data_IF_051958824193
#
_entry.id   IF_051958824193
#
_cell.length_a   1.000
_cell.length_b   1.000
_cell.length_c   1.000
_cell.angle_alpha   90.00
_cell.angle_beta   90.00
_cell.angle_gamma   90.00
#
_symmetry.space_group_name_H-M   'P 1'
#
loop_
_entity.id
_entity.type
_entity.pdbx_description
1 polymer ?
#
# COMPACT_ATOMS: atom_id res chain seq x y z
N UNK A 1 -30.49 7.36 -5.78
CA UNK A 1 -30.55 7.27 -4.45
C UNK A 1 -29.65 6.18 -4.01
N UNK A 2 -28.14 6.55 -4.35
CA UNK A 2 -27.13 5.80 -3.74
C UNK A 2 -27.15 5.90 -2.26
N UNK A 3 -27.45 4.93 -1.29
CA UNK A 3 -27.09 4.58 -0.17
C UNK A 3 -25.40 4.21 -0.16
N UNK A 4 -24.64 5.97 -0.01
CA UNK A 4 -23.28 5.28 0.57
C UNK A 4 -23.21 4.27 1.87
N UNK A 5 -22.90 3.47 1.54
CA UNK A 5 -22.49 2.00 2.44
C UNK A 5 -21.73 2.61 3.41
N UNK A 6 -21.93 3.09 4.35
CA UNK A 6 -20.92 3.84 5.19
C UNK A 6 -20.22 2.48 5.73
N UNK A 7 -19.22 2.34 5.62
CA UNK A 7 -18.40 1.40 5.86
C UNK A 7 -17.78 0.95 7.55
N UNK A 8 -18.51 -0.26 7.71
CA UNK A 8 -18.34 -0.60 9.22
C UNK A 8 -16.92 -0.32 10.07
N UNK A 9 -16.65 0.14 10.85
CA UNK A 9 -15.61 0.02 11.96
C UNK A 9 -15.06 -1.60 12.31
N UNK A 10 -15.73 -2.43 11.97
CA UNK A 10 -15.44 -4.04 11.84
C UNK A 10 -15.10 -4.44 10.20
N UNK A 11 -15.55 -4.00 9.29
CA UNK A 11 -14.57 -4.12 8.12
C UNK A 11 -13.18 -3.55 8.63
N UNK A 12 -13.16 -1.91 8.48
CA UNK A 12 -11.71 -1.07 8.70
C UNK A 12 -10.67 -2.28 9.46
N UNK A 13 -11.50 -2.95 10.93
CA UNK A 13 -10.52 -3.62 11.72
C UNK A 13 -9.68 -5.42 10.47
N UNK A 14 -11.17 -5.71 10.29
CA UNK A 14 -10.22 -6.37 9.26
C UNK A 14 -9.64 -6.83 8.32
N UNK A 15 -9.45 -5.56 7.53
CA UNK A 15 -8.56 -5.00 6.20
C UNK A 15 -7.59 -4.70 7.11
N UNK A 16 -7.09 -4.41 7.98
CA UNK A 16 -6.21 -3.78 8.88
C UNK A 16 -5.42 -5.43 9.47
N UNK A 17 -6.16 -5.77 9.77
CA UNK A 17 -5.34 -7.40 10.45
C UNK A 17 -4.66 -7.99 9.28
N UNK A 18 -5.49 -8.29 8.08
CA UNK A 18 -5.40 -8.73 6.61
C UNK A 18 -3.87 -7.84 6.30
N UNK A 19 -3.81 -7.00 6.20
CA UNK A 19 -2.92 -5.53 6.00
C UNK A 19 -1.39 -5.76 7.25
N UNK A 20 -2.08 -6.41 8.49
CA UNK A 20 -0.83 -6.52 9.19
C UNK A 20 0.05 -7.86 8.85
N UNK A 21 -0.88 -9.35 8.90
CA UNK A 21 -0.71 -10.19 8.89
C UNK A 21 0.67 -10.18 7.35
N UNK A 22 0.01 -9.79 6.20
CA UNK A 22 0.54 -9.94 5.13
C UNK A 22 2.02 -9.04 5.32
N UNK A 23 2.12 -7.55 5.22
CA UNK A 23 3.18 -6.91 5.58
C UNK A 23 4.01 -6.78 6.49
N UNK A 24 3.47 -6.98 7.72
CA UNK A 24 4.42 -6.66 9.03
C UNK A 24 4.49 -8.09 9.63
N UNK A 25 4.01 -8.93 9.73
CA UNK A 25 3.91 -10.38 10.79
C UNK A 25 4.65 -11.32 9.17
N UNK A 26 4.35 -10.73 8.29
CA UNK A 26 5.44 -11.36 6.87
C UNK A 26 4.77 -13.30 6.71
N UNK A 27 3.74 -13.42 7.64
CA UNK A 27 2.98 -14.30 7.27
C UNK A 27 2.69 -15.37 5.92
N UNK A 28 2.92 -14.33 4.81
CA UNK A 28 2.39 -14.58 3.94
C UNK A 28 2.90 -13.80 2.67
N UNK A 29 3.66 -13.96 1.49
CA UNK A 29 3.88 -13.67 0.75
C UNK A 29 3.47 -12.48 -0.08
N UNK A 30 4.10 -11.61 -0.43
CA UNK A 30 3.41 -9.98 -1.40
C UNK A 30 4.30 -9.46 -2.17
N UNK A 31 3.52 -8.68 -3.00
CA UNK A 31 4.76 -7.76 -3.80
C UNK A 31 4.73 -6.69 -2.77
N UNK A 32 6.03 -6.10 -3.01
CA UNK A 32 6.37 -4.65 -2.97
C UNK A 32 7.32 -3.83 -4.20
N UNK A 33 7.04 -2.53 -4.37
CA UNK A 33 7.91 -1.68 -4.86
C UNK A 33 9.06 -1.22 -4.62
N UNK A 34 9.67 -2.09 -3.47
CA UNK A 34 10.85 -1.56 -2.80
C UNK A 34 11.96 -3.18 -3.27
N UNK A 35 13.14 -2.61 -4.16
CA UNK A 35 14.05 -3.81 -4.40
C UNK A 35 14.58 -4.36 -3.19
N UNK A 36 14.83 -5.91 -3.40
CA UNK A 36 15.41 -6.24 -2.43
C UNK A 36 17.00 -6.18 -1.68
N UNK A 37 18.11 -5.68 -2.59
CA UNK A 37 19.23 -4.79 -2.61
C UNK A 37 19.36 -3.42 -2.59
N UNK A 38 18.55 -2.77 -2.91
CA UNK A 38 18.66 -1.54 -2.45
C UNK A 38 19.51 -0.74 -1.16
N UNK A 39 20.56 -0.26 -1.10
CA UNK A 39 21.65 0.58 -0.32
C UNK A 39 20.40 0.93 0.80
N UNK A 40 20.43 0.66 2.35
CA UNK A 40 19.85 0.99 3.18
C UNK A 40 20.30 2.86 3.30
N UNK A 41 19.70 3.63 2.77
CA UNK A 41 19.89 5.04 3.22
C UNK A 41 18.91 4.84 4.76
N UNK A 42 19.82 5.25 5.94
CA UNK A 42 19.18 4.80 6.78
C UNK A 42 18.41 5.97 7.39
N UNK A 43 18.48 7.25 6.60
CA UNK A 43 17.61 8.16 7.09
C UNK A 43 16.23 8.68 6.60
N UNK A 44 15.62 7.73 5.83
CA UNK A 44 14.46 7.65 5.26
C UNK A 44 13.19 7.18 6.13
N UNK A 45 12.33 7.84 6.19
CA UNK A 45 10.90 7.43 6.44
C UNK A 45 10.15 6.68 5.44
N UNK A 46 10.08 4.89 5.28
CA UNK A 46 9.28 4.46 4.55
C UNK A 46 7.78 4.45 5.05
N UNK A 47 7.28 4.85 3.88
CA UNK A 47 5.38 4.52 4.33
C UNK A 47 4.90 3.73 3.28
N UNK A 48 4.47 2.47 3.89
CA UNK A 48 3.94 1.51 2.89
C UNK A 48 3.00 1.49 2.95
N UNK A 49 2.25 1.78 1.08
CA UNK A 49 1.09 2.36 0.62
C UNK A 49 -0.12 1.04 0.07
N UNK A 50 -1.00 0.60 0.54
CA UNK A 50 -1.95 -0.58 0.20
C UNK A 50 -3.41 -0.39 -0.45
N UNK A 51 -3.40 -1.31 -1.27
CA UNK A 51 -5.18 -0.69 -1.69
C UNK A 51 -6.03 -1.72 -0.93
N UNK A 52 -6.95 -1.54 -0.26
CA UNK A 52 -7.85 -2.19 0.09
C UNK A 52 -8.73 -2.47 -0.31
N UNK A 53 -9.03 -3.33 -1.74
CA UNK A 53 -10.18 -3.61 -2.55
C UNK A 53 -11.34 -3.86 -2.19
N UNK A 54 -11.57 -4.19 -0.76
CA UNK A 54 -12.91 -4.63 -0.43
C UNK A 54 -13.82 -3.69 -0.22
N UNK A 55 -13.08 -2.66 0.30
CA UNK A 55 -13.59 -1.48 0.75
C UNK A 55 -13.28 0.02 0.66
N UNK A 56 -12.63 -0.29 -0.83
CA UNK A 56 -12.52 0.87 -1.43
C UNK A 56 -11.83 1.91 -0.71
N UNK A 57 -10.45 1.30 0.45
CA UNK A 57 -9.60 2.10 1.30
C UNK A 57 -8.58 2.25 0.83
N UNK A 58 -7.72 3.00 1.40
CA UNK A 58 -5.96 2.60 1.47
C UNK A 58 -5.68 2.55 2.77
N UNK A 59 -4.41 2.11 3.22
CA UNK A 59 -3.45 1.48 4.18
C UNK A 59 -2.29 2.21 3.87
N UNK A 60 -1.56 3.24 4.57
CA UNK A 60 -0.59 3.66 4.90
C UNK A 60 0.08 3.54 5.89
N UNK A 61 0.98 2.65 5.74
CA UNK A 61 1.83 1.95 7.16
C UNK A 61 3.03 2.62 7.84
N UNK A 62 3.48 3.09 8.49
CA UNK A 62 4.25 3.72 9.25
C UNK A 62 5.43 3.29 9.28
N UNK A 63 6.93 2.94 8.91
CA UNK A 63 7.63 2.26 9.47
C UNK A 63 8.48 2.83 10.61
N UNK A 64 8.49 4.23 10.57
CA UNK A 64 8.86 5.26 11.76
C UNK A 64 7.37 6.47 12.17
N UNK A 65 7.27 7.07 13.13
CA UNK A 65 6.65 8.19 13.49
C UNK A 65 7.43 9.76 12.45
N UNK A 66 6.20 9.95 11.60
CA UNK A 66 6.41 11.55 11.39
C UNK A 66 5.88 12.50 11.32
N UNK A 67 5.58 13.43 12.50
CA UNK A 67 4.90 14.50 12.97
C UNK A 67 3.67 15.05 11.58
N UNK A 68 4.17 15.78 10.67
CA UNK A 68 3.72 16.77 9.54
C UNK A 68 2.72 15.54 8.67
N UNK A 69 3.83 14.10 8.05
CA UNK A 69 3.10 13.25 7.05
C UNK A 69 1.73 12.93 7.86
N UNK A 70 1.89 12.90 9.31
CA UNK A 70 0.71 12.17 10.70
C UNK A 70 -0.70 13.25 10.21
N UNK A 71 -0.33 14.62 10.04
CA UNK A 71 -1.27 15.81 9.95
C UNK A 71 -2.20 16.09 8.66
N UNK A 72 -1.29 15.19 7.81
CA UNK A 72 -2.42 14.97 6.61
C UNK A 72 -3.65 14.06 6.84
N UNK A 73 -3.55 12.84 7.29
CA UNK A 73 -4.45 11.95 7.62
C UNK A 73 -5.65 12.81 8.93
N UNK A 74 -5.21 13.31 10.22
CA UNK A 74 -5.91 13.88 10.67
C UNK A 74 -6.74 15.19 10.35
N UNK A 75 -6.64 16.26 9.42
CA UNK A 75 -6.83 16.78 8.96
C UNK A 75 -8.53 16.23 7.63
N UNK A 76 -8.69 14.94 7.90
CA UNK A 76 -9.22 14.27 6.84
C UNK A 76 -10.79 14.09 7.83
N UNK A 77 -11.99 14.22 7.29
CA UNK A 77 -13.44 13.91 8.26
C UNK A 77 -13.19 12.62 8.70
N UNK A 78 -13.44 12.31 9.94
CA UNK A 78 -13.24 11.23 11.28
C UNK A 78 -14.13 9.84 10.39
N UNK A 79 -14.70 10.09 9.32
CA UNK A 79 -15.69 8.72 9.12
C UNK A 79 -14.88 8.33 7.61
N UNK A 80 -13.74 9.64 7.55
CA UNK A 80 -13.17 9.01 6.27
C UNK A 80 -11.64 8.79 6.66
N UNK A 81 -11.42 8.60 7.79
CA UNK A 81 -10.17 7.94 7.98
C UNK A 81 -9.85 7.12 9.61
N UNK A 82 -9.70 5.80 9.52
CA UNK A 82 -8.82 5.31 10.67
C UNK A 82 -7.66 4.69 11.13
N UNK A 83 -7.01 5.38 12.30
CA UNK A 83 -6.08 4.63 12.82
C UNK A 83 -6.28 3.32 13.22
N UNK A 84 -4.90 2.60 12.91
CA UNK A 84 -5.15 0.77 13.27
C UNK A 84 -3.60 1.09 13.98
N UNK A 85 -3.58 0.56 15.53
CA UNK A 85 -2.54 0.38 16.13
C UNK A 85 -2.19 -1.34 16.53
N UNK A 86 -1.33 -2.32 15.79
CA UNK A 86 -0.56 -2.95 16.64
C UNK A 86 0.46 -3.73 17.30
N UNK A 87 0.33 -3.71 18.65
CA UNK A 87 1.68 -3.96 19.49
C UNK A 87 2.38 -5.65 19.65
N UNK A 88 2.98 -6.33 18.90
CA UNK A 88 3.74 -7.60 19.51
C UNK A 88 4.59 -7.83 20.57
N UNK A 89 6.12 -6.58 20.46
CA UNK A 89 6.50 -6.51 21.82
C UNK A 89 6.79 -5.09 21.31
N UNK A 90 7.68 -4.45 22.78
CA UNK A 90 7.91 -3.30 22.75
C UNK A 90 8.22 -2.26 22.00
N UNK A 91 9.43 -3.07 20.54
CA UNK A 91 9.91 -2.21 19.83
C UNK A 91 9.14 -2.77 18.44
N UNK A 92 8.01 -3.46 18.47
CA UNK A 92 7.61 -3.92 17.12
C UNK A 92 6.39 -3.33 17.12
N UNK A 93 6.24 -2.25 16.54
CA UNK A 93 4.66 -1.97 16.39
C UNK A 93 4.23 -1.69 14.93
N UNK A 94 2.92 -1.76 14.54
CA UNK A 94 2.58 -1.82 12.94
C UNK A 94 1.58 -0.06 13.59
N UNK A 95 1.88 0.20 12.55
CA UNK A 95 0.82 1.68 12.78
C UNK A 95 0.34 2.21 11.34
N UNK A 96 -1.22 2.23 10.65
CA UNK A 96 -1.67 2.10 9.95
C UNK A 96 -2.56 3.13 9.60
N UNK A 97 -2.56 4.35 9.35
CA UNK A 97 -3.83 5.32 8.50
C UNK A 97 -4.37 4.38 7.59
N UNK A 98 -5.57 4.17 7.66
CA UNK A 98 -6.59 3.73 6.66
C UNK A 98 -7.28 5.40 6.28
N UNK A 99 -7.29 5.48 5.09
CA UNK A 99 -8.23 6.52 4.42
C UNK A 99 -9.15 5.94 3.08
N UNK A 100 -10.18 6.45 3.05
CA UNK A 100 -11.00 6.85 2.02
C UNK A 100 -10.32 6.38 0.76
N UNK A 101 -11.19 5.97 -0.39
CA UNK A 101 -10.13 5.92 -1.41
C UNK A 101 -10.37 6.96 -2.22
N UNK A 102 -11.56 8.18 -2.13
CA UNK A 102 -11.38 9.55 -2.51
C UNK A 102 -10.28 10.30 -2.50
N UNK A 103 -9.79 10.32 -1.44
CA UNK A 103 -8.64 10.84 -1.03
C UNK A 103 -6.91 10.41 -1.48
N UNK A 104 -7.23 9.38 -1.84
CA UNK A 104 -6.06 8.82 -1.96
C UNK A 104 -5.11 9.82 -2.80
N UNK A 105 -5.22 9.99 -3.88
CA UNK A 105 -4.88 10.87 -4.77
C UNK A 105 -4.15 12.15 -4.10
N UNK A 106 -4.76 12.69 -3.42
CA UNK A 106 -4.75 13.93 -2.61
C UNK A 106 -3.51 14.17 -1.67
N UNK A 107 -3.43 12.93 -0.45
CA UNK A 107 -2.77 12.65 0.55
C UNK A 107 -1.30 11.94 0.00
N UNK A 108 -1.64 11.09 -1.34
CA UNK A 108 0.03 11.01 -2.01
C UNK A 108 0.71 12.14 -2.70
N UNK A 109 0.14 12.76 -2.98
CA UNK A 109 0.69 13.90 -3.24
C UNK A 109 1.24 15.18 -2.74
N UNK A 110 0.63 15.07 -1.55
CA UNK A 110 1.31 15.75 -0.14
C UNK A 110 1.82 15.33 0.65
N UNK A 111 2.13 13.43 0.30
CA UNK A 111 3.24 12.75 1.24
C UNK A 111 4.57 12.57 0.16
N UNK A 112 4.11 13.32 -1.11
CA UNK A 112 5.26 13.40 -1.96
C UNK A 112 5.86 14.43 -2.00
N UNK A 113 5.71 15.39 -1.45
CA UNK A 113 6.10 17.23 -0.71
C UNK A 113 7.24 16.76 0.29
N UNK A 114 7.89 15.67 0.78
CA UNK A 114 8.60 15.05 2.28
C UNK A 114 10.01 14.63 1.73
N UNK A 115 10.97 15.24 1.26
CA UNK A 115 11.97 14.80 0.60
C UNK A 115 12.49 13.28 1.57
N UNK A 116 12.00 13.57 3.12
CA UNK A 116 12.34 12.46 4.16
C UNK A 116 11.64 11.39 3.84
N UNK A 117 10.71 11.03 2.82
CA UNK A 117 9.71 9.91 3.27
C UNK A 117 10.17 9.41 1.59
N UNK A 118 9.81 8.26 1.91
CA UNK A 118 9.83 6.98 0.70
C UNK A 118 8.56 6.43 0.62
N UNK A 119 7.78 6.30 -0.35
CA UNK A 119 6.47 5.49 -0.52
C UNK A 119 6.76 4.12 -1.02
N UNK A 120 6.46 2.98 -0.62
CA UNK A 120 6.78 1.51 -0.42
C UNK A 120 5.09 1.22 -1.05
N UNK A 121 4.71 0.83 -2.52
CA UNK A 121 3.17 0.42 -3.15
C UNK A 121 3.93 -1.46 -2.49
N UNK A 122 2.69 -1.60 -1.89
CA UNK A 122 2.59 -3.29 -1.04
C UNK A 122 1.53 -3.59 -2.10
N UNK A 123 1.21 -5.07 -2.80
CA UNK A 123 0.26 -5.94 -2.86
C UNK A 123 0.08 -7.30 -2.29
N UNK A 124 -0.96 -7.32 -1.72
CA UNK A 124 -1.58 -8.90 -1.06
C UNK A 124 -0.99 -9.83 -2.10
N UNK A 125 -0.72 -11.09 -1.84
CA UNK A 125 -0.71 -12.22 -2.63
C UNK A 125 -2.56 -12.58 -3.50
N UNK A 126 -2.47 -12.71 -4.56
CA UNK A 126 -3.65 -13.42 -5.02
C UNK A 126 -3.09 -14.64 -5.26
N UNK A 127 -4.30 -15.84 -5.81
CA UNK A 127 -4.43 -16.84 -6.08
C UNK A 127 -3.22 -16.92 -7.25
N UNK A 128 -3.81 -16.05 -9.06
CA UNK A 128 -3.17 -15.99 -9.61
C UNK A 128 -1.75 -15.12 -9.95
N UNK A 129 -1.03 -14.82 -8.52
CA UNK A 129 -0.28 -14.28 -8.45
C UNK A 129 -0.39 -12.89 -8.32
N UNK A 130 0.83 -11.82 -8.99
CA UNK A 130 0.65 -10.21 -9.30
C UNK A 130 -0.53 -9.72 -9.83
N UNK A 131 -1.97 -9.09 -9.21
CA UNK A 131 -2.69 -8.28 -9.85
C UNK A 131 -2.54 -7.07 -9.27
N UNK A 132 -1.98 -6.51 -10.02
CA UNK A 132 -1.69 -5.18 -9.58
C UNK A 132 -3.46 -4.31 -9.81
N UNK A 133 -3.19 -3.39 -8.76
CA UNK A 133 -4.74 -2.66 -8.43
C UNK A 133 -4.98 -1.60 -9.61
N UNK A 134 -5.96 -1.24 -9.70
CA UNK A 134 -6.77 -0.33 -10.74
C UNK A 134 -5.81 1.34 -10.12
N UNK A 135 -5.90 1.31 -9.53
CA UNK A 135 -5.60 2.38 -8.59
C UNK A 135 -3.95 2.77 -9.00
N UNK A 136 -3.11 1.46 -8.79
CA UNK A 136 -1.81 1.73 -8.64
C UNK A 136 -1.18 1.42 -10.35
N UNK A 137 -2.34 1.15 -11.03
CA UNK A 137 -1.38 0.78 -12.86
C UNK A 137 -1.28 2.64 -13.61
N UNK A 138 -1.57 3.43 -13.16
CA UNK A 138 -1.37 4.79 -13.29
C UNK A 138 0.38 5.42 -13.00
N UNK A 139 1.20 4.70 -12.09
CA UNK A 139 2.48 4.91 -11.52
C UNK A 139 3.34 4.54 -11.94
N UNK A 140 3.02 3.37 -13.17
CA UNK A 140 4.01 2.35 -13.99
C UNK A 140 5.38 1.68 -12.72
N UNK A 141 4.62 1.02 -11.83
CA UNK A 141 5.37 0.44 -10.64
C UNK A 141 6.08 -0.62 -11.45
N UNK A 142 7.38 -1.04 -10.38
CA UNK A 142 7.26 -2.72 -10.65
C UNK A 142 7.57 -2.91 -9.01
N UNK A 143 7.22 -4.11 -9.27
CA UNK A 143 7.19 -5.15 -8.17
C UNK A 143 7.63 -6.63 -8.37
N UNK A 144 8.09 -6.38 -6.69
CA UNK A 144 9.58 -7.73 -6.49
C UNK A 144 8.24 -8.50 -5.39
N UNK A 145 8.41 -9.76 -5.41
CA UNK A 145 8.23 -10.84 -4.36
C UNK A 145 8.79 -10.64 -3.35
N UNK A 146 8.32 -10.45 -1.76
CA UNK A 146 8.83 -10.60 -0.40
C UNK A 146 7.85 -12.09 0.01
N UNK A 147 8.60 -12.59 0.78
CA UNK A 147 8.08 -13.56 1.88
C UNK A 147 8.59 -15.23 1.43
N UNK A 148 7.92 -16.03 2.58
CA UNK A 148 8.77 -16.97 3.27
C UNK A 148 8.76 -18.07 1.87
N UNK A 149 10.11 -18.87 1.83
CA UNK A 149 10.45 -19.66 0.74
C UNK A 149 10.89 -19.08 -0.94
N UNK A 150 11.57 -18.97 -1.51
CA UNK A 150 11.95 -18.55 -2.78
C UNK A 150 13.25 -18.09 -3.14
N UNK A 151 13.97 -18.30 -3.72
CA UNK A 151 15.19 -17.78 -4.71
C UNK A 151 14.00 -17.03 -5.96
N UNK A 152 15.14 -15.52 -6.04
CA UNK A 152 14.25 -14.83 -7.21
C UNK A 152 13.85 -15.58 -8.08
N UNK A 153 12.10 -15.23 -8.56
CA UNK A 153 11.68 -15.35 -9.60
C UNK A 153 10.66 -14.64 -10.20
N UNK A 154 11.47 -13.77 -11.27
CA UNK A 154 10.23 -12.62 -12.02
C UNK A 154 10.24 -11.31 -11.71
N UNK A 155 10.86 -10.62 -12.43
CA UNK A 155 10.78 -8.84 -12.81
C UNK A 155 9.13 -9.03 -13.94
N UNK A 156 7.94 -8.36 -12.85
CA UNK A 156 6.97 -8.27 -13.73
C UNK A 156 6.75 -7.14 -14.25
N UNK A 157 6.40 -6.25 -15.35
CA UNK A 157 6.44 -5.15 -15.62
C UNK A 157 4.64 -5.04 -16.08
N UNK A 158 4.47 -3.43 -15.56
CA UNK A 158 2.70 -2.94 -16.44
C UNK A 158 3.29 -3.31 -17.86
N UNK A 159 2.96 -3.97 -18.42
CA UNK A 159 2.77 -3.75 -20.25
C UNK A 159 1.44 -3.12 -20.25
N UNK A 160 1.50 -2.01 -20.38
CA UNK A 160 0.59 -1.37 -20.76
C UNK A 160 0.44 -1.91 -22.65
N UNK A 161 -1.27 -2.40 -22.75
CA UNK A 161 -1.07 -2.70 -24.10
C UNK A 161 -1.02 -1.44 -24.89
N UNK A 162 -0.26 -1.22 -25.97
CA UNK A 162 -0.02 -0.56 -27.52
C UNK A 162 -0.74 -1.42 -27.94
N UNK A 163 -1.89 -0.97 -28.44
CA UNK A 163 -2.29 -1.19 -30.01
C UNK A 163 -1.08 -0.54 -31.00
N UNK A 164 -0.90 -1.72 -31.55
CA UNK A 164 -0.28 -0.90 -32.93
C UNK A 164 -0.35 -2.28 -34.18
N UNK A 165 -1.12 -1.44 -35.39
CA UNK A 165 -1.48 -1.92 -36.48
C UNK A 165 0.01 -2.99 -36.80
N UNK A 166 -0.50 -4.23 -37.62
CA UNK A 166 0.28 -4.74 -38.70
C UNK A 166 -0.56 -5.28 -39.45
N UNK A 167 -1.34 -4.45 -40.65
CA UNK A 167 -1.33 -4.74 -41.76
C UNK A 167 -0.51 -6.40 -42.48
N UNK A 168 -0.74 -6.82 -43.46
CA UNK A 168 -0.29 -7.79 -44.36
C UNK A 168 -0.33 -8.99 -44.33
N UNK A 169 -1.02 -9.78 -45.09
CA UNK A 169 -1.46 -9.99 -46.23
C UNK A 169 -2.41 -11.32 -46.47
#
# INVERSE_FOLDING_TARGET
MDSELTISRKQLQTEATRLKNCCFLASQSHWSTYPKNRPKKYSYIVIRVAYLKRIDWFGFIFSKYHRAAIQIFQVLPVEEHHFFQYVKEHYKRFNAWLIDGKHFDTVLRELQLFEEIELEFIVPPEKEGLIIPQPFEKFNLTFYKRGKHGRATGKKRSSGKNDRDRNRS
#
